data_IF_125201339230
#
_entry.id   IF_125201339230
#
_cell.length_a   1.000
_cell.length_b   1.000
_cell.length_c   1.000
_cell.angle_alpha   90.00
_cell.angle_beta   90.00
_cell.angle_gamma   90.00
#
_symmetry.space_group_name_H-M   'P 1'
#
loop_
_entity.id
_entity.type
_entity.pdbx_description
1 polymer ?
#
# COMPACT_ATOMS: atom_id res chain seq x y z
N UNK A 1 -5.38 -10.20 -13.12
CA UNK A 1 -4.87 -11.05 -11.98
C UNK A 1 -6.37 -11.16 -10.92
N UNK A 2 -6.36 -11.74 -9.57
CA UNK A 2 -7.23 -11.96 -8.59
C UNK A 2 -6.30 -12.16 -7.47
N UNK A 3 -7.48 -12.32 -6.32
CA UNK A 3 -6.40 -12.28 -5.13
C UNK A 3 -5.46 -13.23 -4.46
N UNK A 4 -5.76 -14.82 -5.04
CA UNK A 4 -4.80 -16.13 -4.95
C UNK A 4 -3.43 -15.36 -5.49
N UNK A 5 -3.49 -14.85 -6.60
CA UNK A 5 -2.15 -14.16 -7.41
C UNK A 5 -1.67 -13.40 -6.55
N UNK A 6 -1.39 -13.01 -5.91
CA UNK A 6 -1.19 -11.87 -4.95
C UNK A 6 -1.45 -12.79 -3.25
N UNK A 7 -2.05 -13.49 -3.10
CA UNK A 7 -1.38 -13.61 -1.28
C UNK A 7 -0.87 -15.12 -2.08
N UNK A 8 -0.65 -15.72 -2.81
CA UNK A 8 -0.35 -16.91 -2.50
C UNK A 8 1.47 -16.64 -2.57
N UNK A 9 2.32 -15.70 -2.41
CA UNK A 9 3.74 -15.74 -2.66
C UNK A 9 3.74 -16.19 -0.86
N UNK A 10 4.97 -16.41 -0.79
CA UNK A 10 5.55 -16.64 0.65
C UNK A 10 5.72 -15.27 1.69
N UNK A 11 5.11 -14.99 2.68
CA UNK A 11 4.91 -13.84 3.45
C UNK A 11 4.72 -12.33 2.22
N UNK A 12 3.24 -12.59 1.45
CA UNK A 12 2.99 -11.64 0.88
C UNK A 12 3.44 -9.63 1.09
N UNK A 13 3.59 -9.32 0.74
CA UNK A 13 3.50 -7.60 1.01
C UNK A 13 2.41 -6.97 0.32
N UNK A 14 1.09 -6.91 0.55
CA UNK A 14 -0.26 -6.05 -0.27
C UNK A 14 -0.13 -4.20 0.00
N UNK A 15 -0.16 -3.85 -1.03
CA UNK A 15 -0.21 -2.67 -0.95
C UNK A 15 -1.81 -2.33 -1.51
N UNK A 16 -2.82 -1.43 -0.39
CA UNK A 16 -3.97 -1.41 -0.60
C UNK A 16 -3.86 0.17 -1.11
N UNK A 17 -4.89 0.89 -1.98
CA UNK A 17 -4.89 1.91 -2.12
C UNK A 17 -6.13 2.45 -2.57
N UNK A 18 -6.64 3.44 -1.61
CA UNK A 18 -8.09 4.18 -0.94
C UNK A 18 -7.83 5.45 -2.27
N UNK A 19 -8.65 5.62 -3.58
CA UNK A 19 -9.17 6.55 -3.90
C UNK A 19 -7.90 7.81 -4.10
N UNK A 20 -7.12 7.05 -4.77
CA UNK A 20 -5.84 7.96 -5.50
C UNK A 20 -6.16 8.44 -6.48
N UNK A 21 -5.91 9.76 -6.80
CA UNK A 21 -6.54 10.40 -7.77
C UNK A 21 -5.39 11.35 -8.91
N UNK A 22 -4.05 11.23 -8.08
CA UNK A 22 -3.00 11.69 -9.08
C UNK A 22 -2.52 10.55 -10.09
N UNK A 23 -2.21 10.84 -11.54
CA UNK A 23 -1.36 9.13 -11.61
C UNK A 23 0.15 9.44 -11.74
N UNK A 24 0.54 10.31 -11.11
CA UNK A 24 1.52 10.40 -11.38
C UNK A 24 2.03 9.67 -9.88
N UNK A 25 1.56 9.83 -8.60
CA UNK A 25 1.32 9.14 -7.77
C UNK A 25 1.03 7.91 -7.30
N UNK A 26 0.00 7.46 -8.25
CA UNK A 26 -0.20 5.54 -8.50
C UNK A 26 0.71 5.11 -9.45
N UNK A 27 1.30 5.82 -10.66
CA UNK A 27 2.92 5.47 -11.22
C UNK A 27 3.97 5.21 -10.14
N UNK A 28 4.03 6.12 -9.52
CA UNK A 28 5.38 6.16 -8.30
C UNK A 28 5.07 4.94 -7.38
N UNK A 29 3.79 4.74 -7.25
CA UNK A 29 3.29 3.74 -6.12
C UNK A 29 3.80 2.52 -6.70
N UNK A 30 3.60 2.43 -8.02
CA UNK A 30 3.84 0.92 -8.74
C UNK A 30 5.52 0.97 -9.04
N UNK A 31 5.53 1.81 -9.29
CA UNK A 31 7.32 1.65 -9.53
C UNK A 31 7.69 0.87 -7.58
N UNK A 32 7.62 2.11 -6.75
CA UNK A 32 7.87 1.71 -5.97
C UNK A 32 7.65 0.50 -5.19
N UNK A 33 6.58 -0.19 -5.60
CA UNK A 33 6.29 -1.49 -5.31
C UNK A 33 6.74 -2.43 -6.15
N UNK A 34 7.28 -2.43 -7.42
CA UNK A 34 8.11 -3.60 -7.80
C UNK A 34 9.19 -3.24 -7.29
N UNK A 35 9.76 -2.18 -6.98
CA UNK A 35 11.18 -2.01 -6.20
C UNK A 35 11.63 -2.53 -4.68
N UNK A 36 10.14 -2.60 -4.14
CA UNK A 36 10.51 -2.80 -2.95
C UNK A 36 10.13 -4.76 -2.56
N UNK A 37 9.42 -4.99 -3.62
CA UNK A 37 9.43 -7.03 -3.91
C UNK A 37 7.88 -6.68 -3.40
N UNK A 38 7.02 -6.01 -3.14
CA UNK A 38 5.57 -5.90 -3.23
C UNK A 38 4.65 -7.40 -4.33
N UNK A 39 3.95 -7.86 -3.85
CA UNK A 39 3.40 -8.96 -3.87
C UNK A 39 2.36 -8.78 -5.00
N UNK A 40 1.76 -7.39 -4.49
CA UNK A 40 0.68 -6.81 -5.38
C UNK A 40 -0.22 -5.59 -5.02
N UNK A 41 -0.61 -5.43 -6.37
CA UNK A 41 -1.23 -3.64 -5.75
C UNK A 41 -2.76 -4.16 -5.64
N UNK A 42 -3.78 -3.66 -4.55
CA UNK A 42 -5.08 -3.56 -4.44
C UNK A 42 -5.04 -2.29 -4.45
N UNK A 43 -6.24 -1.95 -5.62
CA UNK A 43 -6.84 -0.34 -5.16
C UNK A 43 -8.30 -0.37 -5.48
N UNK A 44 -9.40 0.67 -5.26
CA UNK A 44 -10.69 0.77 -5.04
C UNK A 44 -10.77 1.55 -6.51
N UNK A 45 -11.77 1.32 -6.92
CA UNK A 45 -12.47 1.36 -8.21
C UNK A 45 -12.68 3.12 -8.71
N UNK A 46 -12.59 3.72 -7.43
CA UNK A 46 -12.91 5.10 -7.83
C UNK A 46 -11.05 5.87 -7.52
N UNK A 47 -10.31 4.94 -7.65
CA UNK A 47 -8.47 5.06 -7.98
C UNK A 47 -8.74 5.90 -9.18
N UNK A 48 -7.95 6.76 -9.68
CA UNK A 48 -7.20 6.90 -11.10
C UNK A 48 -6.84 6.32 -12.07
N UNK A 49 -7.55 5.89 -13.20
CA UNK A 49 -7.37 5.11 -13.95
C UNK A 49 -5.76 5.15 -14.71
N UNK A 50 -5.50 3.29 -14.29
CA UNK A 50 -4.45 3.02 -14.15
C UNK A 50 -3.76 2.67 -15.88
N UNK A 51 -4.73 2.86 -16.35
CA UNK A 51 -4.41 2.67 -17.97
C UNK A 51 -4.42 4.25 -18.58
N UNK A 52 -4.33 5.18 -17.90
CA UNK A 52 -3.97 6.44 -17.60
C UNK A 52 -2.97 7.32 -18.70
N UNK A 53 -2.69 7.43 -20.09
CA UNK A 53 -1.41 7.68 -20.03
C UNK A 53 -0.16 8.10 -19.72
N UNK A 54 -0.71 9.16 -18.14
CA UNK A 54 0.34 9.66 -17.66
C UNK A 54 0.48 8.59 -16.46
N UNK A 55 0.02 7.61 -16.29
CA UNK A 55 -0.16 6.84 -15.35
C UNK A 55 1.02 5.40 -15.96
N UNK A 56 1.04 5.43 -16.99
CA UNK A 56 1.53 4.12 -17.50
C UNK A 56 2.83 5.14 -18.02
N UNK A 57 3.01 6.46 -18.28
CA UNK A 57 4.42 6.77 -18.57
C UNK A 57 5.58 6.46 -16.95
N UNK A 58 4.29 7.01 -15.80
CA UNK A 58 5.54 7.15 -14.50
C UNK A 58 4.93 5.86 -13.66
N UNK A 59 4.64 4.31 -14.69
CA UNK A 59 4.98 3.70 -13.94
C UNK A 59 6.40 2.76 -14.08
N UNK A 60 6.81 3.29 -15.19
CA UNK A 60 8.13 3.16 -16.33
C UNK A 60 8.22 1.82 -16.72
N UNK A 61 6.88 1.41 -16.70
CA UNK A 61 6.68 -0.50 -17.31
C UNK A 61 6.80 -1.74 -15.93
N UNK A 62 6.52 -0.60 -14.48
CA UNK A 62 6.14 -1.70 -13.25
C UNK A 62 4.69 -2.43 -13.57
N UNK A 63 3.41 -1.36 -14.21
CA UNK A 63 2.12 -2.02 -14.65
C UNK A 63 2.51 -3.48 -15.29
N UNK A 64 3.22 -3.81 -15.86
CA UNK A 64 3.31 -4.77 -16.93
C UNK A 64 3.92 -5.96 -15.66
N UNK A 65 4.23 -6.24 -14.60
CA UNK A 65 5.50 -6.70 -13.91
C UNK A 65 4.76 -7.00 -12.54
N UNK A 66 3.93 -5.60 -11.37
CA UNK A 66 3.47 -6.37 -10.41
C UNK A 66 2.08 -6.47 -10.71
N UNK A 67 1.74 -7.34 -10.54
CA UNK A 67 0.38 -8.32 -10.43
C UNK A 67 -0.71 -6.78 -9.65
N UNK A 68 -1.55 -6.50 -9.97
CA UNK A 68 -2.83 -5.70 -9.52
C UNK A 68 -4.19 -5.78 -9.64
N UNK A 69 -4.74 -5.68 -8.72
CA UNK A 69 -6.24 -5.49 -8.48
C UNK A 69 -7.29 -4.31 -8.43
N UNK A 70 -8.45 -4.29 -9.15
CA UNK A 70 -9.32 -2.52 -9.15
C UNK A 70 -10.18 -3.50 -8.59
N UNK A 71 -10.29 -3.28 -7.40
CA UNK A 71 -11.65 -3.51 -6.27
C UNK A 71 -12.67 -3.06 -6.50
N UNK A 72 -14.48 -3.71 -6.69
CA UNK A 72 -15.11 -2.76 -6.24
C UNK A 72 -15.78 -2.66 -5.58
N UNK A 73 -15.62 -3.46 -4.24
CA UNK A 73 -15.76 -3.16 -2.79
C UNK A 73 -14.19 -3.76 -1.72
N UNK A 74 -13.51 -2.55 -2.06
CA UNK A 74 -12.48 -2.44 -1.36
C UNK A 74 -12.49 -2.61 0.36
N UNK A 75 -13.59 -2.84 1.14
CA UNK A 75 -13.69 -3.14 2.08
C UNK A 75 -13.49 -4.31 2.04
N UNK A 76 -14.70 -5.05 1.51
CA UNK A 76 -15.07 -6.30 1.60
C UNK A 76 -13.32 -7.27 1.03
N UNK A 77 -12.67 -6.97 0.32
CA UNK A 77 -11.55 -7.71 -0.02
C UNK A 77 -10.39 -7.57 0.87
N UNK A 78 -10.50 -6.27 1.72
CA UNK A 78 -9.59 -5.96 2.88
C UNK A 78 -9.67 -7.44 4.10
N UNK A 79 -10.72 -6.71 4.55
CA UNK A 79 -11.33 -7.84 5.50
C UNK A 79 -11.37 -9.14 5.36
N UNK A 80 -11.44 -9.62 3.69
CA UNK A 80 -10.95 -10.65 3.26
C UNK A 80 -9.77 -11.45 3.35
N UNK A 81 -8.31 -10.38 3.42
CA UNK A 81 -6.99 -10.41 3.51
C UNK A 81 -6.70 -10.46 5.10
N UNK A 82 -7.37 -10.35 5.87
CA UNK A 82 -7.12 -10.38 7.17
C UNK A 82 -7.84 -11.79 7.72
N UNK A 83 -9.51 -12.01 7.31
CA UNK A 83 -9.52 -13.63 7.24
C UNK A 83 -8.43 -14.71 6.73
N UNK A 84 -7.62 -14.27 5.81
CA UNK A 84 -6.63 -15.19 5.72
C UNK A 84 -5.16 -14.84 5.86
N UNK A 85 -5.59 -14.17 7.41
CA UNK A 85 -4.17 -14.21 8.09
C UNK A 85 -2.99 -12.83 7.82
N UNK A 86 -3.60 -12.31 6.77
CA UNK A 86 -2.99 -10.84 6.37
C UNK A 86 -2.65 -10.04 7.47
N UNK A 87 -1.71 -9.52 7.89
CA UNK A 87 -1.63 -8.38 9.08
C UNK A 87 -1.63 -6.62 8.47
N UNK A 88 -3.02 -6.00 8.67
CA UNK A 88 -3.46 -5.15 7.83
C UNK A 88 -3.01 -3.70 8.64
N UNK A 89 -2.09 -2.82 8.46
CA UNK A 89 -1.63 -1.42 8.17
C UNK A 89 -2.37 -0.73 7.67
N UNK A 90 -2.88 0.29 8.23
CA UNK A 90 -3.51 2.10 7.73
C UNK A 90 -2.66 3.06 8.19
N UNK A 91 -1.99 3.58 7.23
CA UNK A 91 -1.06 4.92 7.17
C UNK A 91 -1.94 6.28 7.74
N UNK A 92 -2.06 6.18 8.91
CA UNK A 92 -2.54 7.90 8.89
C UNK A 92 -2.23 8.83 9.89
N UNK A 93 -1.93 9.64 9.68
CA UNK A 93 -1.59 10.79 10.51
C UNK A 93 -2.06 10.88 11.87
N UNK A 94 -2.94 10.25 12.48
CA UNK A 94 -3.49 10.04 14.02
C UNK A 94 -2.67 8.46 14.29
N UNK A 95 -1.95 8.16 13.52
CA UNK A 95 -1.53 6.85 13.97
C UNK A 95 -0.85 6.66 14.95
N UNK A 96 -1.49 5.67 16.05
CA UNK A 96 -0.45 5.77 17.35
C UNK A 96 1.18 4.80 17.41
N UNK A 97 1.12 3.97 16.29
CA UNK A 97 2.69 3.12 16.09
C UNK A 97 3.16 4.21 15.17
N UNK A 98 4.45 4.24 15.04
CA UNK A 98 5.50 4.86 14.56
C UNK A 98 5.43 3.53 13.60
N UNK A 99 5.63 3.89 12.12
CA UNK A 99 5.96 3.24 11.04
C UNK A 99 7.07 1.58 10.71
N UNK A 100 7.89 2.49 11.34
CA UNK A 100 9.51 1.51 12.03
C UNK A 100 9.66 0.93 13.09
N UNK A 101 8.79 0.87 14.01
CA UNK A 101 8.16 -0.33 14.97
C UNK A 101 7.37 -0.89 15.01
N UNK A 102 6.97 -1.37 13.92
CA UNK A 102 5.84 -2.80 13.24
C UNK A 102 6.96 -3.53 12.63
N UNK A 103 6.33 -4.86 12.37
CA UNK A 103 7.01 -5.98 12.09
C UNK A 103 6.38 -6.34 10.84
N UNK A 104 7.13 -6.20 9.40
CA UNK A 104 6.58 -6.21 8.42
C UNK A 104 7.32 -7.98 7.77
N UNK A 105 7.71 -8.39 8.59
CA UNK A 105 8.55 -9.78 7.86
C UNK A 105 7.43 -10.71 7.35
N UNK A 106 6.11 -10.48 8.00
CA UNK A 106 5.11 -11.60 7.75
C UNK A 106 4.20 -11.21 6.56
N UNK A 107 2.89 -11.87 6.57
CA UNK A 107 1.66 -11.66 5.62
C UNK A 107 1.30 -10.26 5.68
N UNK A 108 1.85 -9.06 5.41
CA UNK A 108 0.87 -8.01 5.50
C UNK A 108 0.45 -7.36 4.26
N UNK A 109 -0.43 -5.94 4.52
CA UNK A 109 -0.87 -5.34 3.60
C UNK A 109 -0.85 -3.67 4.29
N UNK A 110 -0.76 -3.03 3.35
CA UNK A 110 -0.41 -1.68 3.84
C UNK A 110 -1.37 -0.77 2.87
N UNK A 111 -2.00 -0.22 3.38
CA UNK A 111 -3.39 1.00 3.48
C UNK A 111 -2.54 2.27 3.00
N UNK A 112 -2.71 2.87 1.73
CA UNK A 112 -2.88 4.18 1.60
C UNK A 112 -3.90 5.20 1.30
N UNK A 113 -4.19 6.22 1.26
CA UNK A 113 -5.74 6.83 1.49
C UNK A 113 -5.15 7.91 0.27
N UNK A 114 -6.58 8.98 0.15
CA UNK A 114 -6.71 9.68 -1.11
C UNK A 114 -5.80 11.09 -0.50
N UNK A 115 -5.39 11.40 -1.16
CA UNK A 115 -4.08 12.49 -1.20
C UNK A 115 -4.48 13.75 -0.35
N UNK A 116 -5.79 13.84 -0.18
CA UNK A 116 -6.55 15.12 0.50
C UNK A 116 -6.85 14.43 1.85
N UNK A 117 -8.02 13.53 1.62
CA UNK A 117 -8.81 13.17 2.70
C UNK A 117 -7.93 11.74 3.69
N UNK A 118 -6.80 11.24 3.27
CA UNK A 118 -6.54 9.81 4.00
C UNK A 118 -7.50 8.81 3.69
N UNK A 119 -7.15 8.19 4.00
CA UNK A 119 -8.20 6.54 4.31
C UNK A 119 -9.63 7.47 5.30
N UNK A 120 -10.69 6.52 4.61
CA UNK A 120 -11.49 6.11 4.95
C UNK A 120 -12.00 5.53 6.12
N UNK A 121 -12.73 6.20 7.30
CA UNK A 121 -13.20 5.41 8.39
C UNK A 121 -12.98 4.27 8.42
N UNK A 122 -14.35 3.40 7.63
CA UNK A 122 -14.88 2.65 6.92
C UNK A 122 -13.82 1.40 6.93
N UNK A 123 -12.60 2.12 5.83
CA UNK A 123 -11.92 1.18 5.53
C UNK A 123 -10.40 0.91 6.06
N UNK A 124 -10.10 1.95 7.30
CA UNK A 124 -9.54 2.04 8.49
C UNK A 124 -9.59 1.24 9.68
N UNK A 125 -11.13 1.10 9.43
CA UNK A 125 -11.58 -0.48 10.39
C UNK A 125 -10.98 -1.51 10.50
N UNK A 126 -10.71 -2.10 9.44
CA UNK A 126 -10.27 -3.33 8.54
C UNK A 126 -8.65 -3.45 9.77
N UNK A 127 -8.20 -2.29 10.18
CA UNK A 127 -6.66 -2.46 10.44
C UNK A 127 -6.88 -2.94 11.17
N UNK A 128 -5.54 -4.38 11.83
CA UNK A 128 -5.16 -4.26 13.12
C UNK A 128 -3.86 -3.19 13.77
N UNK A 129 -3.17 -2.35 13.05
CA UNK A 129 -2.70 -0.91 13.42
C UNK A 129 -2.98 -0.02 12.64
N UNK A 130 -2.68 1.38 13.52
CA UNK A 130 -2.40 2.55 12.46
C UNK A 130 -1.27 3.03 13.12
N UNK A 131 -0.29 2.90 11.40
CA UNK A 131 0.86 3.60 11.61
C UNK A 131 0.88 4.72 11.27
N UNK A 132 1.84 5.85 11.65
CA UNK A 132 2.20 7.06 11.07
C UNK A 132 3.99 7.55 10.40
N UNK A 133 4.06 7.82 9.75
CA UNK A 133 5.82 8.32 9.49
C UNK A 133 5.54 10.06 10.67
N UNK A 134 6.71 9.75 11.31
CA UNK A 134 6.54 11.17 12.08
C UNK A 134 7.41 11.73 11.36
N UNK A 135 6.80 13.76 11.24
CA UNK A 135 7.30 14.58 11.34
C UNK A 135 8.13 15.69 12.24
N UNK A 136 9.34 16.34 11.96
CA UNK A 136 10.11 17.03 12.66
C UNK A 136 10.01 18.23 12.55
N UNK A 137 9.66 18.67 11.10
CA UNK A 137 8.39 20.13 11.04
C UNK A 137 7.17 20.52 11.11
N UNK A 138 6.73 21.81 10.77
CA UNK A 138 5.26 22.06 10.38
C UNK A 138 4.62 21.11 9.64
N UNK A 139 5.15 20.38 8.61
CA UNK A 139 4.56 19.93 7.62
C UNK A 139 3.97 18.65 8.34
N UNK A 140 2.03 18.57 8.38
CA UNK A 140 1.44 17.12 8.71
C UNK A 140 1.58 15.86 8.07
N UNK A 141 1.95 15.79 6.66
CA UNK A 141 2.23 14.83 5.80
C UNK A 141 3.33 14.64 4.83
N UNK A 142 3.44 13.97 4.41
CA UNK A 142 4.08 13.48 3.35
C UNK A 142 3.19 12.93 1.61
N UNK A 143 3.32 13.48 0.17
CA UNK A 143 3.32 13.13 -0.47
C UNK A 143 2.79 11.46 -0.43
N UNK A 144 1.88 11.24 -0.95
CA UNK A 144 1.17 9.98 -0.73
C UNK A 144 1.99 8.32 -1.57
N UNK A 145 2.49 8.91 -3.02
CA UNK A 145 3.93 8.06 -3.00
C UNK A 145 4.71 7.82 -2.33
N UNK A 146 5.56 9.24 -1.65
CA UNK A 146 6.59 9.09 -0.71
C UNK A 146 6.42 8.45 0.31
N UNK A 147 5.10 8.53 0.82
CA UNK A 147 4.61 7.92 2.07
C UNK A 147 4.36 6.27 2.11
N UNK A 148 3.73 6.03 0.74
CA UNK A 148 3.50 4.57 0.28
C UNK A 148 4.90 3.73 0.05
N UNK A 149 6.30 4.63 -0.10
CA UNK A 149 7.61 4.27 -0.61
C UNK A 149 8.76 3.95 0.58
N UNK A 150 8.18 4.94 1.44
CA UNK A 150 9.08 4.96 2.86
C UNK A 150 8.82 3.48 3.57
N UNK A 151 7.23 3.17 3.74
CA UNK A 151 6.51 2.31 4.63
C UNK A 151 7.23 0.93 3.66
N UNK A 152 7.00 1.02 2.60
CA UNK A 152 7.15 -0.58 1.61
C UNK A 152 8.82 -0.77 1.65
N UNK A 153 9.96 0.12 1.51
CA UNK A 153 10.82 0.31 1.93
C UNK A 153 11.46 -0.13 3.20
N UNK A 154 10.81 0.15 4.17
CA UNK A 154 11.06 -0.06 5.53
C UNK A 154 10.61 -1.85 5.55
N UNK A 155 9.69 -2.25 4.90
CA UNK A 155 9.26 -3.50 4.94
C UNK A 155 10.42 -4.42 3.98
N UNK A 156 11.00 -3.78 3.57
CA UNK A 156 11.59 -4.42 2.30
C UNK A 156 13.26 -4.54 3.21
N UNK A 157 13.38 -3.41 4.11
CA UNK A 157 14.67 -3.96 4.70
C UNK A 157 14.52 -4.59 5.56
N UNK A 158 13.42 -4.77 6.73
CA UNK A 158 12.83 -5.74 7.97
C UNK A 158 13.45 -7.80 7.02
N UNK A 159 12.79 -7.43 5.56
CA UNK A 159 12.68 -9.06 4.95
C UNK A 159 13.90 -9.00 4.72
N UNK A 160 15.20 -7.79 4.58
CA UNK A 160 16.45 -8.72 3.56
C UNK A 160 17.14 -8.98 5.25
N UNK A 161 17.02 -8.36 5.99
CA UNK A 161 17.68 -8.50 7.14
C UNK A 161 17.41 -9.50 7.97
N UNK A 162 16.50 -10.72 7.71
CA UNK A 162 15.99 -11.84 8.02
C UNK A 162 16.35 -13.00 7.09
N UNK A 163 16.61 -13.28 5.64
CA UNK A 163 17.49 -13.66 4.89
C UNK A 163 18.62 -13.94 5.07
N UNK A 164 19.47 -12.93 5.98
CA UNK A 164 20.86 -13.25 6.50
C UNK A 164 21.43 -13.62 7.52
#
# INVERSE_FOLDING_TARGET
YNIPDITSAKNPMIIVLENIQDPGNLGTIMRSAEGAGAAGVIMSRDTVDIYNPKTIRSTMGSLFRVPFIISDDIYKTVCGLKDEGVKIYAARLDGSNEYYRENYCGPCAVMIGNEGNGLTDKLSSCADKYIRIPMEGSLESLNAAVSASVIMYEAARQRHEKTL
#
